data_IF_137630419101
#
_entry.id   IF_137630419101
#
_cell.length_a   1.000
_cell.length_b   1.000
_cell.length_c   1.000
_cell.angle_alpha   90.00
_cell.angle_beta   90.00
_cell.angle_gamma   90.00
#
_symmetry.space_group_name_H-M   'P 1'
#
loop_
_entity.id
_entity.type
_entity.pdbx_description
1 polymer ?
#
# COMPACT_ATOMS: atom_id res chain seq x y z
N UNK A 1 -24.67 -29.39 -49.74
CA UNK A 1 -24.39 -29.15 -48.69
C UNK A 1 -23.15 -27.66 -48.89
N UNK A 2 -23.85 -26.36 -48.64
CA UNK A 2 -22.68 -25.32 -48.85
C UNK A 2 -22.11 -24.82 -47.12
N UNK A 3 -21.17 -25.14 -46.77
CA UNK A 3 -20.55 -25.07 -45.62
C UNK A 3 -20.90 -23.18 -45.02
N UNK A 4 -21.77 -23.07 -44.27
CA UNK A 4 -22.10 -21.58 -43.46
C UNK A 4 -20.76 -21.16 -43.07
N UNK A 5 -20.22 -20.03 -43.32
CA UNK A 5 -18.75 -19.42 -43.29
C UNK A 5 -19.01 -18.83 -41.88
N UNK A 6 -18.56 -18.63 -40.70
CA UNK A 6 -18.81 -18.15 -39.52
C UNK A 6 -18.33 -16.38 -39.30
N UNK A 7 -17.64 -15.65 -40.63
CA UNK A 7 -16.98 -14.69 -40.63
C UNK A 7 -18.43 -13.40 -40.92
N UNK A 8 -19.50 -13.73 -41.37
CA UNK A 8 -20.29 -12.66 -42.14
C UNK A 8 -21.36 -12.17 -40.79
N UNK A 9 -20.97 -11.98 -39.24
CA UNK A 9 -21.79 -11.62 -38.66
C UNK A 9 -21.87 -9.91 -38.80
N UNK A 10 -22.98 -9.05 -39.01
CA UNK A 10 -23.25 -7.66 -38.76
C UNK A 10 -22.19 -7.26 -37.53
N UNK A 11 -21.06 -6.56 -37.41
CA UNK A 11 -20.96 -6.00 -36.06
C UNK A 11 -22.10 -4.78 -35.58
N UNK A 12 -22.61 -5.18 -35.06
CA UNK A 12 -23.52 -3.96 -34.65
C UNK A 12 -22.84 -3.57 -33.23
N UNK A 13 -22.43 -2.04 -33.29
CA UNK A 13 -22.21 -1.66 -32.25
C UNK A 13 -23.10 -1.74 -31.01
N UNK A 14 -22.01 -2.37 -29.80
CA UNK A 14 -22.64 -2.65 -28.56
C UNK A 14 -22.58 -1.31 -27.97
N UNK A 15 -24.00 -0.37 -28.22
CA UNK A 15 -24.19 0.39 -27.17
C UNK A 15 -24.27 0.21 -25.70
N UNK A 16 -23.09 0.29 -25.01
CA UNK A 16 -23.59 0.32 -23.68
C UNK A 16 -24.19 1.40 -22.89
N UNK A 17 -25.34 1.21 -23.03
CA UNK A 17 -26.00 2.36 -21.89
C UNK A 17 -25.60 2.34 -20.43
N UNK A 18 -25.09 3.18 -20.25
CA UNK A 18 -24.38 3.60 -18.99
C UNK A 18 -25.72 4.18 -18.34
N UNK A 19 -26.95 3.35 -17.81
CA UNK A 19 -27.65 3.81 -16.71
C UNK A 19 -27.26 4.63 -15.77
N UNK A 20 -27.10 6.05 -15.62
CA UNK A 20 -26.83 6.71 -14.69
C UNK A 20 -27.88 6.70 -13.35
N UNK A 21 -27.04 5.70 -12.22
CA UNK A 21 -28.23 5.83 -11.33
C UNK A 21 -29.09 7.14 -10.88
N UNK A 22 -30.31 7.38 -10.97
CA UNK A 22 -30.99 8.53 -9.98
C UNK A 22 -30.57 8.10 -8.93
N UNK A 23 -29.81 9.51 -7.89
CA UNK A 23 -29.16 9.75 -6.65
C UNK A 23 -30.67 10.34 -6.43
N UNK A 24 -31.13 9.11 -5.83
CA UNK A 24 -32.19 9.75 -4.54
C UNK A 24 -31.78 10.51 -3.22
N UNK A 25 -32.24 11.97 -3.64
CA UNK A 25 -31.71 12.66 -2.29
C UNK A 25 -31.92 12.49 -1.18
N UNK A 26 -31.55 11.84 -0.47
CA UNK A 26 -32.34 11.55 0.96
C UNK A 26 -32.32 12.54 1.78
N UNK A 27 -33.67 12.96 2.12
CA UNK A 27 -34.18 14.37 2.90
C UNK A 27 -34.31 14.16 4.01
N UNK A 28 -33.43 13.14 5.00
CA UNK A 28 -32.98 12.80 6.29
C UNK A 28 -32.01 13.18 6.57
N UNK A 29 -31.54 14.29 7.64
CA UNK A 29 -29.94 14.20 8.27
C UNK A 29 -29.37 12.95 8.35
N UNK A 30 -27.92 13.31 8.56
CA UNK A 30 -26.95 11.71 8.84
C UNK A 30 -27.16 11.93 9.97
N UNK A 31 -27.34 10.27 10.35
CA UNK A 31 -26.89 9.98 12.02
C UNK A 31 -25.99 10.23 12.31
N UNK A 32 -25.42 10.68 13.37
CA UNK A 32 -23.95 10.69 14.26
C UNK A 32 -23.19 9.52 13.78
N UNK A 33 -23.86 7.89 13.61
CA UNK A 33 -22.77 7.02 12.94
C UNK A 33 -22.30 7.07 11.58
N UNK A 34 -23.71 7.33 11.12
CA UNK A 34 -23.18 8.12 9.77
C UNK A 34 -22.12 9.13 9.67
N UNK A 35 -22.11 9.99 10.20
CA UNK A 35 -21.14 10.55 9.92
C UNK A 35 -20.03 10.57 11.00
N UNK A 36 -19.83 9.84 11.94
CA UNK A 36 -18.31 9.06 12.09
C UNK A 36 -17.90 8.29 10.59
N UNK A 37 -18.62 7.46 9.92
CA UNK A 37 -18.38 6.68 8.86
C UNK A 37 -17.81 7.01 8.02
N UNK A 38 -18.37 8.54 7.72
CA UNK A 38 -18.09 9.53 6.58
C UNK A 38 -17.01 9.70 6.70
N UNK A 39 -16.43 10.44 8.37
CA UNK A 39 -15.19 10.76 8.23
C UNK A 39 -13.86 9.74 8.07
N UNK A 40 -13.98 8.62 8.91
CA UNK A 40 -13.11 7.46 8.85
C UNK A 40 -12.91 6.64 7.29
N UNK A 41 -13.83 7.04 6.09
CA UNK A 41 -13.76 6.98 5.12
C UNK A 41 -13.31 8.30 4.45
N UNK A 42 -13.12 9.22 4.76
CA UNK A 42 -12.56 9.92 3.95
C UNK A 42 -11.07 10.52 4.17
N UNK A 43 -10.89 9.72 5.82
CA UNK A 43 -8.95 9.59 6.55
C UNK A 43 -8.40 8.34 5.49
N UNK A 44 -9.12 7.38 5.02
CA UNK A 44 -8.49 6.37 4.77
C UNK A 44 -8.08 6.85 3.36
N UNK A 45 -9.27 7.52 2.94
CA UNK A 45 -9.46 7.81 1.04
C UNK A 45 -8.14 8.31 1.12
N UNK A 46 -7.93 9.51 1.80
CA UNK A 46 -6.68 10.51 1.67
C UNK A 46 -4.65 9.46 2.03
N UNK A 47 -5.38 8.55 3.00
CA UNK A 47 -3.77 7.84 3.15
C UNK A 47 -3.74 7.13 1.66
N UNK A 48 -4.97 6.63 1.03
CA UNK A 48 -4.72 6.07 0.29
C UNK A 48 -4.49 6.74 -0.82
N UNK A 49 -4.28 7.53 -1.46
CA UNK A 49 -4.29 8.49 -2.13
C UNK A 49 -2.47 8.78 -2.09
N UNK A 50 -1.93 9.21 -0.85
CA UNK A 50 -0.40 9.08 -0.50
C UNK A 50 0.18 7.33 -0.68
N UNK A 51 -0.47 6.55 -0.53
CA UNK A 51 0.00 5.06 -1.20
C UNK A 51 -0.30 4.47 -2.26
N UNK A 52 -0.72 5.12 -2.68
CA UNK A 52 -1.17 4.56 -4.23
C UNK A 52 -0.04 4.70 -5.27
N UNK A 53 1.13 5.08 -4.41
CA UNK A 53 2.34 5.21 -5.71
C UNK A 53 2.99 3.68 -4.96
N UNK A 54 2.85 3.44 -4.07
CA UNK A 54 3.35 1.88 -3.75
C UNK A 54 2.57 0.76 -4.46
N UNK A 55 1.62 1.05 -4.93
CA UNK A 55 0.59 0.21 -5.59
C UNK A 55 1.72 -0.40 -6.78
N UNK A 56 1.94 -0.34 -7.55
CA UNK A 56 2.91 -0.71 -8.84
C UNK A 56 3.69 -1.94 -7.82
N UNK A 57 4.41 -1.64 -6.95
CA UNK A 57 5.65 -2.28 -6.22
C UNK A 57 4.65 -3.50 -5.79
N UNK A 58 3.61 -3.39 -4.92
CA UNK A 58 2.82 -4.64 -4.10
C UNK A 58 2.31 -5.15 -5.41
N UNK A 59 1.73 -5.15 -6.24
CA UNK A 59 0.63 -5.60 -7.37
C UNK A 59 1.68 -6.64 -7.96
N UNK A 60 1.41 -8.62 -7.54
CA UNK A 60 2.37 -9.05 -8.33
C UNK A 60 1.47 -9.54 -9.89
N UNK A 61 -0.05 -9.08 -9.64
CA UNK A 61 -0.99 -9.35 -10.92
C UNK A 61 -1.56 -8.26 -11.19
N UNK A 62 -1.89 -8.33 -12.53
CA UNK A 62 -3.09 -6.54 -13.08
C UNK A 62 -4.51 -6.85 -12.82
N UNK A 63 -4.24 -6.25 -11.72
CA UNK A 63 -6.44 -6.43 -11.59
C UNK A 63 -6.65 -4.91 -10.40
N UNK A 64 -5.77 -3.64 -11.27
CA UNK A 64 -5.80 -2.64 -10.33
C UNK A 64 -7.07 -2.33 -9.38
N UNK A 65 -8.51 -2.31 -9.90
CA UNK A 65 -9.78 -2.10 -9.44
C UNK A 65 -9.85 -2.61 -8.17
N UNK A 66 -9.77 -3.95 -7.72
CA UNK A 66 -9.73 -5.11 -7.05
C UNK A 66 -8.92 -4.19 -5.68
N UNK A 67 -7.27 -3.65 -5.97
CA UNK A 67 -6.48 -2.88 -4.99
C UNK A 67 -7.30 -1.76 -4.20
N UNK A 68 -7.65 -1.27 -4.91
CA UNK A 68 -8.26 -0.03 -4.18
C UNK A 68 -9.38 -0.59 -2.92
N UNK A 69 -10.29 -0.88 -3.65
CA UNK A 69 -11.44 -1.95 -2.68
C UNK A 69 -10.58 -2.77 -1.55
N UNK A 70 -9.90 -3.80 -1.94
CA UNK A 70 -8.93 -3.82 -1.01
C UNK A 70 -7.90 -3.02 0.03
N UNK A 71 -7.48 -2.17 -0.05
CA UNK A 71 -6.58 -1.14 0.52
C UNK A 71 -7.53 -0.41 1.51
N UNK A 72 -8.63 0.11 0.88
CA UNK A 72 -9.62 0.48 1.53
C UNK A 72 -10.22 -0.10 2.90
N UNK A 73 -10.85 -1.06 2.70
CA UNK A 73 -10.97 -2.63 3.42
C UNK A 73 -10.31 -2.24 4.14
N UNK A 74 -8.83 -2.66 4.58
CA UNK A 74 -7.56 -3.27 4.55
C UNK A 74 -7.42 -2.15 6.11
N UNK A 75 -7.18 -0.56 5.53
CA UNK A 75 -7.50 0.68 6.66
C UNK A 75 -8.44 0.42 7.13
N UNK A 76 -9.94 0.12 7.17
CA UNK A 76 -11.00 -0.01 7.90
C UNK A 76 -11.24 -1.07 9.01
N UNK A 77 -10.23 -1.78 8.34
CA UNK A 77 -9.91 -3.66 9.61
C UNK A 77 -8.94 -2.46 10.29
N UNK A 78 -7.47 -2.35 10.10
CA UNK A 78 -6.60 -2.23 11.05
C UNK A 78 -7.17 -0.98 12.33
N UNK A 79 -7.89 -0.11 12.02
CA UNK A 79 -8.62 0.55 13.06
C UNK A 79 -7.96 2.13 12.81
N UNK A 80 -8.66 3.07 13.77
CA UNK A 80 -8.37 4.22 13.75
C UNK A 80 -8.36 4.62 14.98
N UNK A 81 -7.17 5.27 15.33
CA UNK A 81 -6.74 6.17 16.39
C UNK A 81 -7.51 7.49 16.72
N UNK A 82 -7.86 8.00 17.95
CA UNK A 82 -8.41 9.39 18.02
C UNK A 82 -9.81 8.99 18.67
N UNK A 83 -10.64 10.26 18.40
CA UNK A 83 -12.33 10.11 18.46
C UNK A 83 -12.79 11.56 17.42
N UNK A 84 -14.25 11.20 17.28
CA UNK A 84 -14.87 11.81 16.27
C UNK A 84 -14.83 13.86 16.74
N UNK A 85 -14.36 14.49 16.03
CA UNK A 85 -13.92 13.95 14.37
C UNK A 85 -12.75 13.86 14.41
N UNK A 86 -11.88 13.84 14.80
CA UNK A 86 -10.47 13.74 14.08
C UNK A 86 -9.75 12.38 14.38
N UNK A 87 -10.21 11.47 13.68
CA UNK A 87 -9.87 10.15 13.23
C UNK A 87 -8.46 10.12 12.47
N UNK A 88 -7.54 9.07 12.97
CA UNK A 88 -6.40 9.10 12.13
C UNK A 88 -6.07 7.57 11.94
N UNK A 89 -5.20 6.92 10.88
CA UNK A 89 -4.75 5.57 10.78
C UNK A 89 -4.26 5.92 11.88
N UNK A 90 -4.62 4.23 12.37
CA UNK A 90 -3.17 3.55 13.39
C UNK A 90 -2.36 2.77 11.89
N UNK A 91 -1.13 3.21 11.91
CA UNK A 91 -0.04 2.78 10.91
C UNK A 91 0.45 1.58 11.50
N UNK A 92 0.62 1.72 12.53
CA UNK A 92 1.01 0.27 13.17
C UNK A 92 0.47 -0.89 12.93
N UNK A 93 -0.83 -0.89 12.61
CA UNK A 93 -2.20 -2.09 12.70
C UNK A 93 -1.62 -2.36 10.95
N UNK A 94 -1.59 -1.43 10.50
CA UNK A 94 -1.50 -1.32 8.95
C UNK A 94 -0.66 -2.21 8.01
N UNK A 95 -1.06 -3.45 7.50
CA UNK A 95 -0.40 -4.42 6.93
C UNK A 95 0.04 -4.47 5.30
N UNK A 96 0.72 -3.54 5.09
CA UNK A 96 0.84 -3.65 3.49
C UNK A 96 0.69 -4.74 2.46
N UNK A 97 1.45 -5.77 2.77
CA UNK A 97 2.04 -6.83 2.16
C UNK A 97 1.87 -8.20 2.57
N UNK A 98 0.97 -9.26 2.04
CA UNK A 98 1.07 -10.63 2.75
C UNK A 98 1.19 -11.35 1.99
N UNK A 99 2.34 -12.56 2.36
CA UNK A 99 2.64 -13.34 1.28
C UNK A 99 3.19 -14.46 2.08
N UNK A 100 4.20 -14.73 1.58
CA UNK A 100 4.81 -16.67 1.99
C UNK A 100 6.55 -16.92 1.84
N UNK A 101 6.72 -15.32 2.10
CA UNK A 101 8.84 -15.27 1.87
C UNK A 101 8.77 -14.92 3.64
N UNK A 102 9.73 -15.50 4.25
CA UNK A 102 9.67 -15.02 5.38
C UNK A 102 10.55 -13.53 5.44
N UNK A 103 9.91 -12.65 7.00
CA UNK A 103 10.78 -11.83 6.71
C UNK A 103 11.05 -11.73 8.23
N UNK A 104 12.69 -11.30 8.43
CA UNK A 104 13.74 -11.04 9.53
C UNK A 104 14.30 -9.49 9.44
N UNK A 105 13.25 -8.61 9.86
CA UNK A 105 13.67 -7.27 9.79
C UNK A 105 13.96 -6.92 11.23
N UNK A 106 15.61 -6.93 11.81
CA UNK A 106 15.74 -6.45 12.97
C UNK A 106 15.09 -4.63 13.01
N UNK A 107 15.74 -3.99 12.69
CA UNK A 107 15.52 -2.68 12.93
C UNK A 107 15.63 -1.35 12.20
N UNK A 108 14.99 -0.44 12.06
CA UNK A 108 15.36 0.71 11.44
C UNK A 108 15.85 2.09 12.47
N UNK A 109 16.50 2.96 11.80
CA UNK A 109 17.43 3.77 12.66
C UNK A 109 17.69 4.85 11.68
N UNK A 110 17.93 6.10 12.39
CA UNK A 110 18.13 7.52 11.22
C UNK A 110 19.30 7.80 11.82
N UNK A 111 20.29 8.19 10.95
CA UNK A 111 21.17 9.19 11.56
C UNK A 111 20.90 10.58 11.09
N UNK A 112 22.10 11.40 11.97
CA UNK A 112 21.68 12.65 12.20
C UNK A 112 22.00 13.91 10.83
N UNK A 113 22.32 13.04 9.20
CA UNK A 113 22.55 13.20 7.92
C UNK A 113 21.15 12.79 7.68
N UNK A 114 20.31 12.49 8.27
CA UNK A 114 18.72 11.59 8.00
C UNK A 114 18.50 10.82 6.46
N UNK A 115 20.01 10.06 6.77
CA UNK A 115 19.95 8.74 5.61
C UNK A 115 19.33 7.60 6.73
N UNK A 116 18.14 7.17 6.56
CA UNK A 116 17.44 5.84 6.85
C UNK A 116 18.47 4.30 6.43
N UNK A 117 18.19 3.63 7.61
CA UNK A 117 19.17 2.80 7.45
C UNK A 117 18.54 1.59 8.10
N UNK A 118 18.38 0.37 7.63
CA UNK A 118 17.16 -0.73 7.75
C UNK A 118 18.61 -2.00 7.85
N UNK A 119 18.15 -3.11 8.63
CA UNK A 119 18.85 -4.49 8.71
C UNK A 119 18.00 -5.19 9.05
N UNK A 120 18.23 -6.26 8.73
CA UNK A 120 17.35 -7.89 8.55
C UNK A 120 18.99 -8.94 8.62
N UNK A 121 18.13 -10.33 9.04
CA UNK A 121 19.10 -11.05 8.91
C UNK A 121 18.61 -12.52 7.79
N UNK A 122 19.49 -13.11 7.27
CA UNK A 122 19.70 -13.76 6.02
C UNK A 122 20.28 -14.54 6.72
N UNK A 123 19.84 -15.89 6.20
CA UNK A 123 20.55 -17.14 6.49
C UNK A 123 19.83 -18.32 5.30
N UNK A 124 21.20 -18.83 4.57
CA UNK A 124 21.35 -19.29 3.70
C UNK A 124 19.76 -20.99 3.28
N UNK A 125 19.98 -21.56 4.40
CA UNK A 125 18.56 -21.93 4.41
C UNK A 125 17.58 -21.77 4.31
N UNK A 126 17.05 -20.46 4.35
CA UNK A 126 16.00 -19.31 4.12
C UNK A 126 15.72 -19.47 2.67
N UNK A 127 16.40 -19.93 1.86
CA UNK A 127 16.33 -19.40 0.39
C UNK A 127 16.10 -17.76 0.21
N UNK A 128 16.47 -17.59 -1.12
CA UNK A 128 15.80 -16.30 -1.42
C UNK A 128 16.64 -15.26 -1.15
N UNK A 129 18.14 -15.42 -1.63
CA UNK A 129 19.39 -14.35 -1.60
C UNK A 129 19.21 -13.43 -2.20
N UNK A 130 18.48 -13.36 -3.40
CA UNK A 130 18.62 -12.59 -4.96
C UNK A 130 16.82 -11.97 -4.27
N UNK A 131 16.02 -12.21 -3.71
CA UNK A 131 15.08 -11.18 -2.86
C UNK A 131 15.36 -9.85 -2.94
N UNK A 132 14.47 -8.85 -3.52
CA UNK A 132 14.94 -7.75 -3.00
C UNK A 132 13.88 -6.86 -2.23
N UNK A 133 14.28 -5.81 -1.82
CA UNK A 133 14.11 -5.54 -0.32
C UNK A 133 13.30 -4.00 -1.13
N UNK A 134 12.20 -3.48 -0.68
CA UNK A 134 11.22 -2.53 -0.94
C UNK A 134 11.28 -1.90 0.51
N UNK A 135 10.70 -0.80 0.04
CA UNK A 135 10.39 0.09 1.32
C UNK A 135 9.90 1.09 0.62
N UNK A 136 8.87 1.09 1.80
CA UNK A 136 7.76 2.45 1.60
C UNK A 136 7.85 3.38 3.06
N UNK A 137 7.49 4.50 2.86
CA UNK A 137 8.21 5.43 4.19
C UNK A 137 6.95 6.57 3.65
N UNK A 138 6.33 6.36 4.96
CA UNK A 138 4.85 8.31 4.77
C UNK A 138 5.54 8.66 5.54
N UNK A 139 6.17 10.09 5.68
CA UNK A 139 6.20 11.12 6.39
C UNK A 139 4.72 11.99 7.34
N UNK A 140 4.30 11.73 7.81
CA UNK A 140 3.38 12.18 8.96
C UNK A 140 2.98 13.19 8.56
N UNK A 141 4.35 14.06 9.25
CA UNK A 141 4.42 15.74 9.52
C UNK A 141 4.15 16.33 7.79
N UNK A 142 4.96 16.10 7.04
CA UNK A 142 5.23 16.34 6.02
C UNK A 142 3.88 15.71 4.76
N UNK A 143 3.36 15.21 5.30
CA UNK A 143 1.95 14.57 4.41
C UNK A 143 2.98 13.94 2.99
N UNK A 144 3.77 13.29 2.96
CA UNK A 144 4.69 13.11 2.18
C UNK A 144 4.79 11.42 2.23
N UNK A 145 4.44 10.78 0.81
CA UNK A 145 5.32 8.79 0.91
C UNK A 145 6.59 8.83 -0.33
N UNK A 146 7.13 8.37 0.07
CA UNK A 146 7.94 7.64 -0.83
C UNK A 146 8.34 6.46 -0.98
N UNK A 147 8.59 5.83 -1.96
CA UNK A 147 8.64 4.17 -2.59
C UNK A 147 10.09 4.22 -2.71
N UNK A 148 10.86 3.29 -2.10
CA UNK A 148 12.09 2.72 -2.57
C UNK A 148 12.26 1.03 -3.34
N UNK A 149 11.90 0.78 -4.71
CA UNK A 149 11.93 -0.40 -4.96
C UNK A 149 12.87 -0.90 -5.46
N UNK A 150 13.39 -2.59 -5.10
CA UNK A 150 14.90 -2.93 -5.41
C UNK A 150 15.80 -2.29 -4.97
N UNK A 151 15.73 -1.84 -3.84
CA UNK A 151 17.36 -1.01 -3.37
C UNK A 151 17.93 -1.95 -2.73
N UNK A 152 17.65 -3.02 -2.02
CA UNK A 152 19.55 -4.30 -1.49
C UNK A 152 18.46 -5.84 -2.14
N UNK A 153 19.57 -6.45 -2.02
CA UNK A 153 19.57 -8.06 -1.79
C UNK A 153 19.45 -8.29 -0.89
N UNK A 154 18.46 -9.06 -0.37
CA UNK A 154 18.47 -10.01 0.92
C UNK A 154 19.86 -10.47 1.77
N UNK A 155 20.56 -10.96 0.54
CA UNK A 155 21.87 -11.28 1.13
C UNK A 155 23.09 -10.48 2.12
N UNK A 156 22.29 -9.22 1.63
CA UNK A 156 23.21 -7.81 2.09
C UNK A 156 23.37 -7.55 3.28
N UNK A 157 21.93 -7.84 4.21
CA UNK A 157 21.75 -8.10 5.48
C UNK A 157 21.42 -6.45 6.40
N UNK A 158 22.07 -5.28 5.15
CA UNK A 158 21.87 -4.03 5.94
C UNK A 158 21.44 -3.31 4.14
N UNK A 159 20.77 -2.22 3.98
CA UNK A 159 20.58 -0.99 3.16
C UNK A 159 20.53 0.58 4.08
N UNK A 160 21.07 1.39 3.19
CA UNK A 160 20.92 2.94 3.35
C UNK A 160 20.26 3.78 2.47
N UNK A 161 19.21 4.28 2.95
CA UNK A 161 18.73 5.14 1.80
C UNK A 161 18.20 6.96 2.27
N UNK A 162 18.89 8.05 1.45
CA UNK A 162 17.91 9.24 1.89
C UNK A 162 16.86 9.22 1.86
N UNK A 163 15.85 9.88 2.75
CA UNK A 163 14.55 10.60 2.63
C UNK A 163 14.56 11.96 1.98
N UNK A 164 14.45 12.24 0.50
CA UNK A 164 14.81 13.51 0.30
C UNK A 164 13.56 14.67 0.64
N UNK A 165 14.30 15.39 1.59
CA UNK A 165 13.25 16.62 1.89
C UNK A 165 12.75 16.41 3.10
N UNK A 166 13.77 15.56 3.78
CA UNK A 166 12.51 15.12 5.11
C UNK A 166 13.80 15.66 6.29
N UNK A 167 12.75 16.02 7.01
CA UNK A 167 13.57 16.72 8.19
C UNK A 167 13.96 15.86 9.75
N UNK A 168 15.21 16.17 10.59
CA UNK A 168 15.33 15.04 11.38
C UNK A 168 14.11 14.92 12.68
N UNK A 169 13.24 16.17 12.28
CA UNK A 169 12.04 15.69 12.88
C UNK A 169 10.71 15.43 13.16
N UNK A 170 11.18 14.65 11.67
CA UNK A 170 9.89 14.58 10.83
C UNK A 170 9.16 13.35 11.79
N UNK A 171 8.17 12.64 11.59
CA UNK A 171 7.85 11.58 12.25
C UNK A 171 7.48 10.26 10.88
N UNK A 172 8.02 9.19 11.08
CA UNK A 172 8.28 8.37 9.93
C UNK A 172 7.66 7.49 9.99
N UNK A 173 6.49 6.74 9.30
CA UNK A 173 5.78 4.91 9.32
C UNK A 173 6.85 4.49 8.20
N UNK A 174 7.06 3.19 8.76
CA UNK A 174 8.23 2.72 7.44
C UNK A 174 7.29 1.65 7.50
N UNK A 175 7.48 0.47 6.23
CA UNK A 175 6.97 -0.81 5.95
C UNK A 175 8.32 -1.18 4.82
N UNK A 176 8.78 -2.47 5.18
CA UNK A 176 9.49 -2.47 4.77
C UNK A 176 9.26 -4.27 4.34
N UNK A 177 9.60 -4.56 2.99
CA UNK A 177 9.29 -5.98 2.76
C UNK A 177 9.84 -6.41 1.64
N UNK A 178 10.26 -8.31 1.74
CA UNK A 178 10.96 -8.46 0.64
C UNK A 178 10.10 -8.76 -0.61
N UNK A 179 10.63 -9.36 -2.33
CA UNK A 179 10.08 -9.52 -3.02
C UNK A 179 10.83 -10.48 -3.93
N UNK A 180 10.63 -11.71 -4.31
CA UNK A 180 11.11 -12.55 -5.76
C UNK A 180 11.21 -12.43 -6.67
N UNK A 181 12.69 -12.33 -7.35
CA UNK A 181 12.95 -11.98 -8.62
C UNK A 181 12.07 -12.16 -9.63
N UNK A 182 11.50 -13.07 -9.15
CA UNK A 182 10.12 -13.17 -10.29
C UNK A 182 8.89 -12.68 -10.30
N UNK A 183 8.62 -11.98 -9.23
CA UNK A 183 7.80 -11.27 -8.72
C UNK A 183 6.27 -11.51 -8.54
N UNK A 184 6.69 -13.26 -8.12
CA UNK A 184 5.21 -13.71 -7.78
C UNK A 184 5.61 -14.12 -6.26
N UNK A 185 6.26 -13.84 -5.22
CA UNK A 185 6.30 -13.66 -4.07
C UNK A 185 6.53 -12.47 -3.60
N UNK A 186 5.89 -12.06 -2.50
CA UNK A 186 6.20 -11.27 -1.54
C UNK A 186 6.56 -12.05 0.31
N UNK A 187 6.98 -10.76 0.78
CA UNK A 187 7.01 -10.96 2.01
C UNK A 187 5.46 -10.43 3.41
N UNK A 188 5.33 -10.69 4.34
CA UNK A 188 4.66 -9.54 5.13
C UNK A 188 5.03 -8.32 5.42
N UNK A 189 4.83 -7.52 5.47
CA UNK A 189 5.35 -6.08 5.52
C UNK A 189 5.77 -5.58 7.32
N UNK A 190 6.75 -5.26 8.04
CA UNK A 190 7.11 -5.09 8.68
C UNK A 190 7.32 -3.62 8.85
N UNK A 191 6.75 -3.03 9.80
CA UNK A 191 6.34 -2.05 10.32
C UNK A 191 6.95 -1.40 11.24
N UNK A 192 7.88 -0.24 11.02
CA UNK A 192 8.41 0.68 12.13
C UNK A 192 7.92 2.14 12.14
N UNK A 193 8.07 2.94 13.20
CA UNK A 193 7.91 4.19 13.21
C UNK A 193 9.45 4.59 13.96
N UNK A 194 9.78 6.01 13.77
CA UNK A 194 10.93 7.15 13.87
C UNK A 194 10.57 8.11 14.27
N UNK A 195 10.10 9.06 15.38
CA UNK A 195 10.03 9.60 16.08
C UNK A 195 11.12 10.46 15.84
N UNK A 196 11.42 11.72 15.76
CA UNK A 196 12.22 12.54 15.45
C UNK A 196 13.02 13.32 16.66
#
# INVERSE_FOLDING_TARGET
MKKFNKRDQPLYPIIIIHKKRKVIPTTKEPTAAQLEQRVKFNVATKFHAHAKEMLPVIICKKKSLDYKTRFTKMIHHCGFTGSYPDYEVDYSQLQLTTGNLSELFKSVSRDSSGVLTVTWEYERWMGGADDTVNLFVYNSTAKRSYVFGKIALRHQEEMSVEIPGSDKDDVLHIWVFFKSPDHKHISYSKYFSLEG
#
